data_IF_928973908172
#
_entry.id   IF_928973908172
#
_cell.length_a   1.000
_cell.length_b   1.000
_cell.length_c   1.000
_cell.angle_alpha   90.00
_cell.angle_beta   90.00
_cell.angle_gamma   90.00
#
_symmetry.space_group_name_H-M   'P 1'
#
loop_
_entity.id
_entity.type
_entity.pdbx_description
1 polymer ?
#
# COMPACT_ATOMS: atom_id res chain seq x y z
N UNK A 1 -12.36 19.01 -8.09
CA UNK A 1 -11.02 17.45 -7.71
C UNK A 1 -10.19 17.79 -9.71
N UNK A 2 -8.87 18.31 -9.35
CA UNK A 2 -8.17 18.87 -10.64
C UNK A 2 -7.72 17.87 -11.67
N UNK A 3 -7.90 16.13 -11.85
CA UNK A 3 -8.00 15.69 -12.72
C UNK A 3 -8.82 14.80 -12.91
N UNK A 4 -9.86 15.68 -13.60
CA UNK A 4 -11.07 15.67 -13.78
C UNK A 4 -11.65 13.96 -13.62
N UNK A 5 -12.85 13.65 -14.19
CA UNK A 5 -13.44 12.50 -14.23
C UNK A 5 -13.41 11.01 -14.89
N UNK A 6 -13.41 10.29 -14.15
CA UNK A 6 -13.02 8.53 -14.78
C UNK A 6 -13.71 8.69 -16.08
N UNK A 7 -15.13 9.25 -16.53
CA UNK A 7 -15.49 9.10 -17.68
C UNK A 7 -15.10 10.03 -18.80
N UNK A 8 -13.96 10.93 -18.26
CA UNK A 8 -12.97 11.79 -19.43
C UNK A 8 -11.53 11.08 -19.74
N UNK A 9 -11.24 10.25 -18.57
CA UNK A 9 -9.92 9.45 -18.78
C UNK A 9 -10.34 7.85 -19.66
N UNK A 10 -11.33 7.92 -19.86
CA UNK A 10 -12.04 6.23 -20.26
C UNK A 10 -12.60 6.60 -21.50
N UNK A 11 -13.34 7.32 -21.78
CA UNK A 11 -14.24 7.53 -22.91
C UNK A 11 -13.73 8.64 -24.32
N UNK A 12 -12.68 9.32 -23.60
CA UNK A 12 -11.92 10.32 -23.80
C UNK A 12 -10.78 9.84 -24.53
N UNK A 13 -9.89 9.40 -24.74
CA UNK A 13 -8.56 9.07 -24.37
C UNK A 13 -7.25 8.99 -25.66
N UNK A 14 -7.60 10.40 -26.24
CA UNK A 14 -6.94 10.71 -27.33
C UNK A 14 -5.20 10.50 -27.39
N UNK A 15 -4.78 10.34 -26.15
CA UNK A 15 -3.57 10.96 -25.93
C UNK A 15 -3.17 9.91 -24.84
N UNK A 16 -4.06 9.29 -23.49
CA UNK A 16 -3.42 8.57 -22.55
C UNK A 16 -4.46 7.42 -22.11
N UNK A 17 -4.31 6.04 -22.70
CA UNK A 17 -5.22 5.43 -21.93
C UNK A 17 -4.60 5.01 -20.51
N UNK A 18 -6.11 4.92 -19.75
CA UNK A 18 -6.20 4.28 -18.64
C UNK A 18 -5.75 2.70 -18.69
N UNK A 19 -4.26 2.68 -17.63
CA UNK A 19 -3.74 1.25 -17.16
C UNK A 19 -4.91 0.65 -16.28
N UNK A 20 -4.33 -0.86 -16.50
CA UNK A 20 -5.73 -1.93 -15.94
C UNK A 20 -5.29 -1.31 -14.78
N UNK A 21 -4.16 -0.88 -13.79
CA UNK A 21 -3.65 -0.99 -12.65
C UNK A 21 -4.39 0.07 -11.98
N UNK A 22 -4.45 1.30 -12.96
CA UNK A 22 -5.39 2.35 -12.37
C UNK A 22 -6.78 1.76 -12.27
N UNK A 23 -7.19 0.91 -13.28
CA UNK A 23 -8.85 0.63 -13.51
C UNK A 23 -8.66 -0.20 -12.42
N UNK A 24 -8.11 -0.75 -11.49
CA UNK A 24 -8.17 -1.65 -10.57
C UNK A 24 -8.26 -1.18 -9.32
N UNK A 25 -7.62 -0.05 -8.96
CA UNK A 25 -7.56 1.19 -8.03
C UNK A 25 -9.00 1.71 -8.01
N UNK A 26 -9.41 2.24 -9.35
CA UNK A 26 -10.70 2.59 -9.30
C UNK A 26 -11.80 1.96 -8.97
N UNK A 27 -11.94 0.39 -9.29
CA UNK A 27 -13.55 -0.30 -8.98
C UNK A 27 -12.56 -0.41 -7.23
N UNK A 28 -11.38 -0.89 -6.49
CA UNK A 28 -11.37 -1.40 -5.18
C UNK A 28 -11.70 0.49 -4.48
N UNK A 29 -11.57 0.88 -5.24
CA UNK A 29 -11.88 2.96 -4.10
C UNK A 29 -13.24 3.19 -4.08
N UNK A 30 -13.78 2.67 -5.11
CA UNK A 30 -15.49 3.08 -5.36
C UNK A 30 -15.89 2.06 -4.32
N UNK A 31 -15.42 0.31 -4.38
CA UNK A 31 -16.20 -0.38 -3.59
C UNK A 31 -16.23 0.08 -2.18
N UNK A 32 -14.64 0.11 -1.62
CA UNK A 32 -14.54 0.61 -0.38
C UNK A 32 -15.47 1.92 0.12
N UNK A 33 -15.60 3.01 -0.88
CA UNK A 33 -16.60 3.91 -0.85
C UNK A 33 -18.00 3.69 -0.18
N UNK A 34 -17.94 3.02 -0.69
CA UNK A 34 -19.54 2.26 -0.75
C UNK A 34 -19.86 1.54 0.26
N UNK A 35 -18.61 0.54 0.75
CA UNK A 35 -18.95 0.08 1.87
C UNK A 35 -19.06 0.72 3.13
N UNK A 36 -17.42 1.47 2.88
CA UNK A 36 -18.14 2.67 3.94
C UNK A 36 -19.35 3.32 4.08
N UNK A 37 -19.93 3.82 3.86
CA UNK A 37 -21.19 4.07 3.40
C UNK A 37 -22.25 3.45 4.01
N UNK A 38 -22.16 2.62 3.59
CA UNK A 38 -23.19 0.85 3.59
C UNK A 38 -22.95 1.25 5.25
N UNK A 39 -21.67 0.77 5.87
CA UNK A 39 -21.05 0.15 7.36
C UNK A 39 -21.42 1.84 8.44
N UNK A 40 -21.24 2.79 7.85
CA UNK A 40 -21.66 3.94 8.81
C UNK A 40 -22.99 4.35 8.35
N UNK A 41 -24.07 3.50 7.94
CA UNK A 41 -25.10 4.02 7.42
C UNK A 41 -25.45 5.18 7.10
N UNK A 42 -25.09 5.85 6.26
CA UNK A 42 -25.02 6.74 5.07
C UNK A 42 -25.99 6.73 4.17
N UNK A 43 -26.24 8.21 3.68
CA UNK A 43 -26.95 8.22 2.67
C UNK A 43 -26.59 6.88 1.60
N UNK A 44 -27.44 6.34 0.79
CA UNK A 44 -27.34 5.96 -0.39
C UNK A 44 -26.41 6.71 -1.82
N UNK A 45 -25.35 6.31 -2.20
CA UNK A 45 -25.22 6.95 -3.73
C UNK A 45 -25.93 6.71 -4.82
N UNK A 46 -26.91 7.99 -4.89
CA UNK A 46 -27.61 7.79 -6.23
C UNK A 46 -26.68 7.89 -7.90
N UNK A 47 -27.28 7.70 -8.70
CA UNK A 47 -26.45 7.75 -9.94
C UNK A 47 -25.59 7.43 -10.14
N UNK A 48 -24.65 6.68 -9.73
CA UNK A 48 -23.45 5.89 -9.80
C UNK A 48 -22.77 5.70 -10.99
N UNK A 49 -21.75 6.31 -11.84
CA UNK A 49 -21.57 5.94 -12.80
C UNK A 49 -19.77 7.28 -13.33
N UNK A 50 -19.45 6.39 -14.16
CA UNK A 50 -18.14 7.12 -14.77
C UNK A 50 -18.19 8.68 -14.48
N UNK A 51 -19.27 9.63 -14.74
CA UNK A 51 -18.53 10.99 -14.16
C UNK A 51 -19.01 10.93 -12.88
N UNK A 52 -19.49 10.13 -12.20
CA UNK A 52 -19.50 10.76 -10.48
C UNK A 52 -18.22 10.13 -9.92
N UNK A 53 -17.21 9.41 -10.62
CA UNK A 53 -15.99 9.13 -10.01
C UNK A 53 -14.40 10.05 -10.47
N UNK A 54 -14.27 11.05 -9.61
CA UNK A 54 -13.58 12.41 -9.99
C UNK A 54 -11.90 11.64 -9.44
N UNK A 55 -10.51 12.59 -10.01
CA UNK A 55 -9.96 12.03 -9.29
C UNK A 55 -9.04 13.46 -8.23
N UNK A 56 -8.42 13.16 -7.31
CA UNK A 56 -7.88 14.24 -6.40
C UNK A 56 -6.63 14.46 -6.75
N UNK A 57 -6.10 15.39 -5.88
CA UNK A 57 -4.76 15.95 -6.41
C UNK A 57 -3.67 15.20 -6.87
N UNK A 58 -3.56 14.27 -6.14
CA UNK A 58 -2.60 12.99 -6.10
C UNK A 58 -2.71 12.01 -7.01
N UNK A 59 -4.24 12.05 -7.84
CA UNK A 59 -4.65 10.87 -9.28
C UNK A 59 -5.49 9.96 -8.03
N UNK A 60 -5.48 10.39 -6.71
CA UNK A 60 -6.42 8.95 -6.59
C UNK A 60 -8.13 9.16 -6.19
N UNK A 61 -8.77 8.01 -7.11
CA UNK A 61 -10.21 7.95 -7.26
C UNK A 61 -11.07 8.42 -5.78
N UNK A 62 -12.20 9.18 -6.15
CA UNK A 62 -13.08 9.77 -4.90
C UNK A 62 -14.05 9.90 -5.98
N UNK A 63 -15.54 9.55 -4.72
CA UNK A 63 -16.59 9.77 -5.50
C UNK A 63 -17.25 11.23 -4.98
N UNK A 64 -17.82 11.49 -6.15
CA UNK A 64 -18.21 12.91 -6.01
C UNK A 64 -19.40 13.44 -4.99
N UNK A 65 -19.55 14.60 -4.11
CA UNK A 65 -20.61 14.60 -3.11
C UNK A 65 -21.69 14.64 -3.93
N UNK A 66 -21.97 15.11 -5.38
CA UNK A 66 -23.05 14.91 -6.16
C UNK A 66 -24.32 13.95 -5.87
N UNK A 67 -23.52 12.66 -5.90
CA UNK A 67 -24.34 11.54 -5.85
C UNK A 67 -24.89 11.11 -4.46
N UNK A 68 -24.43 12.33 -3.53
CA UNK A 68 -25.19 12.17 -2.12
C UNK A 68 -26.62 13.13 -1.92
N UNK A 69 -26.57 14.16 -2.57
CA UNK A 69 -27.18 15.56 -2.91
C UNK A 69 -28.80 14.93 -3.36
N UNK A 70 -29.85 14.75 -2.54
CA UNK A 70 -31.17 15.01 -3.02
C UNK A 70 -31.31 15.53 -4.18
N UNK A 71 -31.50 15.17 -5.72
CA UNK A 71 -31.89 15.70 -6.26
C UNK A 71 -33.36 15.33 -6.71
N UNK A 72 -34.50 16.65 -6.57
CA UNK A 72 -35.96 16.69 -6.29
C UNK A 72 -36.68 16.20 -5.55
N UNK A 73 -37.35 16.55 -4.94
CA UNK A 73 -38.43 16.37 -4.61
C UNK A 73 -39.32 14.78 -4.12
N UNK A 74 -38.96 14.43 -5.63
CA UNK A 74 -39.51 12.67 -6.09
C UNK A 74 -38.77 11.41 -5.38
N UNK A 75 -37.18 11.83 -4.88
CA UNK A 75 -36.39 10.34 -5.18
C UNK A 75 -35.81 10.13 -6.72
N UNK A 76 -36.17 11.01 -7.88
CA UNK A 76 -35.56 10.66 -9.09
C UNK A 76 -34.79 11.12 -9.21
N UNK A 77 -33.05 10.24 -8.69
CA UNK A 77 -31.75 10.92 -9.34
C UNK A 77 -30.79 10.11 -10.20
N UNK A 78 -31.79 9.02 -10.85
CA UNK A 78 -30.91 8.66 -12.26
C UNK A 78 -30.86 9.68 -13.64
N UNK A 79 -29.98 10.21 -14.15
CA UNK A 79 -29.60 10.70 -15.53
C UNK A 79 -30.69 9.94 -16.22
N UNK A 80 -30.85 10.52 -17.73
CA UNK A 80 -32.17 10.60 -18.56
C UNK A 80 -31.85 9.29 -18.95
N UNK A 81 -31.14 8.64 -19.00
CA UNK A 81 -30.78 6.77 -19.92
C UNK A 81 -31.45 5.92 -18.81
N UNK A 82 -32.26 5.63 -20.06
CA UNK A 82 -33.20 4.57 -19.04
C UNK A 82 -32.30 3.16 -19.36
N UNK A 83 -31.13 3.14 -19.84
CA UNK A 83 -30.54 2.13 -20.76
C UNK A 83 -29.35 1.61 -19.92
N UNK A 84 -29.09 2.11 -18.73
CA UNK A 84 -28.35 1.89 -17.70
C UNK A 84 -28.88 1.94 -15.88
N UNK A 85 -30.13 2.09 -16.05
CA UNK A 85 -31.03 2.05 -14.56
C UNK A 85 -31.02 0.86 -14.18
N UNK A 86 -31.02 0.54 -12.64
CA UNK A 86 -31.35 -1.00 -12.18
C UNK A 86 -32.71 -1.12 -12.60
N UNK A 87 -33.02 -2.02 -12.75
CA UNK A 87 -34.24 -2.92 -13.28
C UNK A 87 -35.34 -2.34 -12.13
N UNK A 88 -35.05 -2.78 -11.20
CA UNK A 88 -36.16 -2.45 -10.15
C UNK A 88 -36.17 -0.91 -9.49
N UNK A 89 -35.19 -0.29 -10.18
CA UNK A 89 -35.65 1.15 -9.83
C UNK A 89 -36.56 2.16 -10.95
N UNK A 90 -36.48 1.47 -12.25
CA UNK A 90 -37.67 1.83 -13.13
C UNK A 90 -39.08 1.66 -12.58
N UNK A 91 -39.43 0.53 -11.80
CA UNK A 91 -40.30 -0.14 -11.15
C UNK A 91 -40.67 1.07 -10.12
N UNK A 92 -39.95 1.24 -9.05
CA UNK A 92 -40.57 1.67 -7.81
C UNK A 92 -39.83 2.98 -7.76
N UNK A 93 -39.05 3.73 -8.09
CA UNK A 93 -38.20 4.73 -8.23
C UNK A 93 -37.24 4.94 -6.94
N UNK A 94 -37.03 3.88 -6.36
CA UNK A 94 -36.46 3.87 -4.95
C UNK A 94 -35.09 3.58 -5.40
N UNK A 95 -34.07 4.28 -4.32
CA UNK A 95 -32.97 3.16 -4.80
C UNK A 95 -32.32 2.50 -3.24
N UNK A 96 -32.17 1.46 -3.64
CA UNK A 96 -31.79 0.18 -2.49
C UNK A 96 -30.42 0.20 -3.07
N UNK A 97 -29.67 -0.46 -1.52
CA UNK A 97 -28.16 -0.86 -1.65
C UNK A 97 -27.81 -1.37 -3.32
N UNK A 98 -28.51 -2.46 -3.31
CA UNK A 98 -28.65 -3.72 -4.46
C UNK A 98 -28.66 -2.86 -5.86
N UNK A 99 -29.40 -1.90 -6.01
CA UNK A 99 -29.54 -1.12 -6.93
C UNK A 99 -28.40 0.32 -7.10
N UNK A 100 -27.90 0.14 -5.99
CA UNK A 100 -26.20 1.04 -6.00
C UNK A 100 -25.34 0.02 -6.46
N UNK A 101 -25.46 -1.34 -6.19
CA UNK A 101 -24.07 -2.22 -6.95
C UNK A 101 -24.38 -2.33 -8.35
N UNK A 102 -25.95 -2.40 -8.68
CA UNK A 102 -26.14 -2.50 -10.30
C UNK A 102 -24.90 -1.87 -10.66
N UNK A 103 -25.45 -0.19 -10.07
CA UNK A 103 -24.80 0.66 -10.89
C UNK A 103 -23.14 0.80 -10.78
N UNK A 104 -22.53 0.44 -9.73
CA UNK A 104 -21.50 0.05 -9.84
C UNK A 104 -21.16 -1.19 -10.70
N UNK A 105 -21.83 -2.06 -11.02
CA UNK A 105 -21.41 -3.27 -12.11
C UNK A 105 -21.41 -2.31 -13.49
N UNK A 106 -22.42 -1.18 -13.60
CA UNK A 106 -22.00 -0.53 -15.03
C UNK A 106 -20.76 0.16 -15.14
N UNK A 107 -20.37 0.95 -13.72
CA UNK A 107 -18.59 1.01 -13.86
C UNK A 107 -17.64 0.34 -14.18
N UNK A 108 -18.09 -0.78 -13.55
CA UNK A 108 -17.20 -2.27 -14.08
C UNK A 108 -16.91 -2.00 -15.59
N UNK A 109 -17.57 -2.65 -16.29
CA UNK A 109 -17.83 -2.61 -17.47
C UNK A 109 -17.51 -1.55 -18.45
N UNK A 110 -17.18 -0.07 -17.77
CA UNK A 110 -16.88 1.17 -18.35
C UNK A 110 -15.42 0.73 -17.97
N UNK A 111 -14.82 0.57 -16.66
CA UNK A 111 -13.59 0.38 -16.71
C UNK A 111 -13.16 -1.01 -17.90
N UNK A 112 -13.88 -2.28 -17.87
CA UNK A 112 -13.49 -3.55 -18.74
C UNK A 112 -12.89 -2.55 -20.16
N UNK A 113 -13.55 -2.04 -20.50
CA UNK A 113 -14.36 -2.04 -21.83
C UNK A 113 -13.76 -0.51 -22.51
N UNK A 114 -13.26 0.30 -21.42
CA UNK A 114 -13.01 1.98 -22.09
C UNK A 114 -14.39 2.71 -22.52
N UNK A 115 -15.92 1.90 -22.71
CA UNK A 115 -16.84 2.44 -23.16
C UNK A 115 -17.73 2.47 -22.19
N UNK A 116 -18.70 3.63 -22.70
CA UNK A 116 -19.68 3.50 -22.43
C UNK A 116 -20.97 2.74 -22.69
N UNK A 117 -21.08 1.56 -21.81
CA UNK A 117 -21.84 0.29 -23.00
C UNK A 117 -23.13 -0.11 -22.11
N UNK A 118 -24.28 -0.38 -22.48
CA UNK A 118 -25.32 -0.77 -21.78
C UNK A 118 -25.37 -2.11 -21.29
N UNK A 119 -25.76 -2.17 -20.44
CA UNK A 119 -25.55 -3.60 -19.61
C UNK A 119 -26.28 -4.92 -20.59
N UNK A 120 -27.07 -4.52 -21.05
CA UNK A 120 -27.84 -5.82 -21.74
C UNK A 120 -27.07 -6.19 -23.07
N UNK A 121 -26.66 -5.33 -23.66
CA UNK A 121 -25.91 -5.78 -25.11
C UNK A 121 -24.30 -5.98 -23.87
N UNK A 122 -23.56 -5.45 -23.31
CA UNK A 122 -22.36 -6.10 -22.30
C UNK A 122 -23.25 -7.78 -21.56
N UNK A 123 -23.89 -8.18 -20.88
CA UNK A 123 -24.15 -9.07 -20.25
C UNK A 123 -24.35 -10.33 -21.96
N UNK A 124 -24.56 -9.71 -22.83
CA UNK A 124 -24.68 -10.73 -24.24
C UNK A 124 -23.41 -11.24 -24.62
N UNK A 125 -22.57 -10.35 -24.43
CA UNK A 125 -20.74 -10.43 -24.85
C UNK A 125 -20.92 -11.31 -24.05
N UNK A 126 -21.16 -11.18 -22.72
CA UNK A 126 -20.29 -12.30 -21.61
C UNK A 126 -20.85 -13.82 -21.95
N UNK A 127 -22.09 -13.75 -21.61
CA UNK A 127 -22.51 -15.00 -22.02
C UNK A 127 -22.21 -15.70 -23.07
N UNK A 128 -22.03 -15.12 -24.49
CA UNK A 128 -21.65 -15.61 -25.65
C UNK A 128 -19.93 -16.27 -25.25
N UNK A 129 -19.53 -15.60 -23.81
CA UNK A 129 -17.71 -16.43 -23.90
C UNK A 129 -17.13 -15.44 -24.42
N UNK A 130 -17.37 -14.02 -24.90
CA UNK A 130 -16.60 -13.27 -25.64
C UNK A 130 -15.99 -12.64 -25.01
N UNK A 131 -15.22 -13.14 -24.50
CA UNK A 131 -14.65 -11.63 -23.22
C UNK A 131 -13.66 -10.78 -23.78
N UNK A 132 -13.26 -11.26 -24.86
CA UNK A 132 -12.00 -10.35 -26.32
C UNK A 132 -12.98 -8.99 -26.53
N UNK A 133 -14.40 -9.33 -26.89
CA UNK A 133 -14.97 -8.62 -27.45
C UNK A 133 -15.25 -7.29 -26.17
N UNK A 134 -15.50 -7.62 -25.60
CA UNK A 134 -16.11 -6.94 -24.14
C UNK A 134 -14.67 -5.56 -23.56
N UNK A 135 -13.54 -6.33 -23.83
CA UNK A 135 -12.56 -6.11 -22.77
C UNK A 135 -11.68 -4.94 -23.71
N UNK A 136 -11.12 -3.82 -23.64
CA UNK A 136 -10.24 -2.53 -24.27
C UNK A 136 -9.02 -3.30 -24.54
N UNK A 137 -9.14 -3.29 -26.10
CA UNK A 137 -7.61 -3.92 -26.76
C UNK A 137 -6.54 -3.40 -26.23
N UNK A 138 -6.57 -1.81 -25.44
CA UNK A 138 -5.92 -1.50 -24.64
C UNK A 138 -4.84 -2.23 -23.41
N UNK A 139 -5.76 -3.09 -23.36
CA UNK A 139 -5.49 -3.76 -21.95
C UNK A 139 -4.46 -5.04 -22.13
N UNK A 140 -4.65 -5.32 -23.33
CA UNK A 140 -3.59 -6.72 -23.93
C UNK A 140 -2.41 -6.54 -23.03
N UNK A 141 -1.84 -7.99 -22.33
CA UNK A 141 -1.01 -8.01 -21.80
C UNK A 141 -0.57 -7.43 -20.75
N UNK A 142 -1.91 -6.46 -19.96
CA UNK A 142 -1.60 -5.86 -18.64
C UNK A 142 -2.09 -6.08 -17.27
N UNK A 143 -2.87 -7.66 -17.99
CA UNK A 143 -3.51 -8.55 -16.53
C UNK A 143 -3.51 -10.11 -16.95
N UNK A 144 -3.30 -10.96 -15.89
CA UNK A 144 -3.64 -12.25 -16.08
C UNK A 144 -5.08 -12.99 -16.48
N UNK A 145 -5.09 -13.76 -17.52
CA UNK A 145 -6.17 -14.60 -17.72
C UNK A 145 -7.45 -14.30 -16.24
N UNK A 146 -7.04 -15.03 -14.99
CA UNK A 146 -7.76 -15.17 -14.40
C UNK A 146 -8.25 -13.78 -13.71
N UNK A 147 -7.18 -12.66 -13.42
CA UNK A 147 -7.54 -11.63 -12.93
C UNK A 147 -8.84 -10.89 -14.07
N UNK A 148 -8.40 -10.80 -15.47
CA UNK A 148 -9.63 -10.78 -16.08
C UNK A 148 -10.87 -11.63 -16.16
N UNK A 149 -11.07 -12.39 -15.95
CA UNK A 149 -11.51 -13.16 -15.82
C UNK A 149 -12.89 -13.09 -14.26
N UNK A 150 -12.31 -12.88 -13.20
CA UNK A 150 -12.61 -12.56 -11.77
C UNK A 150 -13.44 -11.15 -12.08
N UNK A 151 -12.70 -9.95 -12.88
CA UNK A 151 -13.16 -8.87 -12.91
C UNK A 151 -14.31 -8.73 -13.81
N UNK A 152 -14.60 -9.70 -14.59
CA UNK A 152 -15.58 -9.74 -15.61
C UNK A 152 -17.34 -10.54 -15.10
N UNK A 153 -16.34 -11.27 -14.03
CA UNK A 153 -17.41 -12.46 -13.08
C UNK A 153 -18.00 -11.29 -12.13
N UNK A 154 -17.43 -10.33 -11.49
CA UNK A 154 -17.70 -9.44 -10.75
C UNK A 154 -18.70 -8.32 -10.87
N UNK A 155 -18.76 -8.15 -11.90
CA UNK A 155 -19.78 -7.27 -13.05
C UNK A 155 -20.36 -7.83 -13.95
N UNK A 156 -20.78 -9.13 -13.96
CA UNK A 156 -21.64 -9.83 -13.88
C UNK A 156 -22.48 -10.39 -12.95
N UNK A 157 -22.10 -10.59 -11.90
CA UNK A 157 -22.50 -10.84 -10.42
C UNK A 157 -22.99 -9.31 -10.27
N UNK A 158 -22.66 -8.05 -10.38
CA UNK A 158 -23.55 -6.94 -9.87
C UNK A 158 -25.17 -6.26 -10.91
N UNK A 159 -24.54 -7.22 -12.12
CA UNK A 159 -25.26 -6.79 -12.84
C UNK A 159 -26.61 -8.00 -13.16
N UNK A 160 -27.03 -8.32 -12.07
CA UNK A 160 -28.33 -9.88 -12.15
C UNK A 160 -29.14 -9.05 -12.13
N UNK A 161 -30.37 -9.14 -12.77
CA UNK A 161 -31.98 -8.70 -12.70
C UNK A 161 -32.24 -8.64 -11.46
N UNK A 162 -32.13 -10.07 -10.74
CA UNK A 162 -32.62 -10.20 -9.32
C UNK A 162 -32.01 -9.65 -8.13
N UNK A 163 -32.27 -8.32 -7.20
CA UNK A 163 -31.35 -7.55 -6.24
C UNK A 163 -30.65 -8.21 -5.86
N UNK A 164 -31.48 -9.41 -5.14
CA UNK A 164 -30.83 -10.39 -4.06
C UNK A 164 -29.60 -11.29 -4.09
N UNK A 165 -29.40 -11.11 -5.59
CA UNK A 165 -28.42 -12.14 -6.45
C UNK A 165 -27.10 -11.57 -6.28
N UNK A 166 -27.31 -10.12 -6.37
CA UNK A 166 -25.76 -9.13 -6.46
C UNK A 166 -25.07 -9.10 -5.14
N UNK A 167 -23.97 -9.30 -5.22
CA UNK A 167 -22.87 -9.28 -4.16
C UNK A 167 -23.56 -7.89 -2.87
N UNK A 168 -23.02 -7.77 -1.97
CA UNK A 168 -23.07 -6.58 -1.11
C UNK A 168 -21.33 -5.88 -1.28
N UNK A 169 -20.92 -4.38 -1.05
CA UNK A 169 -19.70 -4.04 -1.04
C UNK A 169 -18.57 -4.66 -0.46
N UNK A 170 -18.81 -5.11 0.50
CA UNK A 170 -17.88 -5.65 1.55
C UNK A 170 -17.14 -6.77 0.82
N UNK A 171 -18.16 -7.82 0.20
CA UNK A 171 -18.03 -8.68 -0.82
C UNK A 171 -16.98 -8.60 -2.02
N UNK A 172 -17.11 -6.90 -2.67
CA UNK A 172 -16.65 -6.50 -3.69
C UNK A 172 -15.12 -6.38 -3.16
N UNK A 173 -14.92 -5.95 -2.20
CA UNK A 173 -14.07 -5.58 -1.49
C UNK A 173 -12.90 -6.66 -1.74
N UNK A 174 -13.49 -7.24 -0.62
CA UNK A 174 -12.29 -8.58 -0.76
C UNK A 174 -12.00 -8.78 -1.78
N UNK A 175 -12.98 -8.88 -2.89
CA UNK A 175 -12.74 -9.83 -4.37
C UNK A 175 -11.63 -9.11 -4.86
N UNK A 176 -12.33 -7.05 -5.25
CA UNK A 176 -11.01 -6.65 -5.58
C UNK A 176 -9.19 -6.66 -5.22
N UNK A 177 -9.27 -6.57 -3.81
CA UNK A 177 -7.73 -6.24 -3.05
C UNK A 177 -7.07 -7.51 -3.21
N UNK A 178 -7.05 -8.23 -3.83
CA UNK A 178 -6.18 -9.38 -4.90
C UNK A 178 -5.60 -8.71 -5.74
N UNK A 179 -6.69 -8.40 -6.83
CA UNK A 179 -6.67 -7.60 -8.26
C UNK A 179 -5.70 -6.63 -7.93
N UNK A 180 -5.50 -6.06 -6.93
CA UNK A 180 -4.69 -4.36 -6.55
C UNK A 180 -2.96 -4.59 -6.30
N UNK A 181 -3.33 -5.87 -5.68
CA UNK A 181 -1.52 -6.34 -4.61
C UNK A 181 -0.57 -6.10 -5.79
N UNK A 182 -0.12 -5.95 -7.12
CA UNK A 182 0.39 -6.08 -8.02
C UNK A 182 0.92 -4.37 -8.18
N UNK A 183 -0.25 -3.38 -8.57
CA UNK A 183 -0.14 -2.46 -8.54
C UNK A 183 -0.41 -1.37 -7.52
N UNK A 184 -0.60 -1.81 -6.13
CA UNK A 184 -0.88 -1.33 -4.52
C UNK A 184 0.48 -0.03 -4.60
N UNK A 185 1.35 -0.32 -4.97
CA UNK A 185 3.00 0.02 -4.62
C UNK A 185 3.57 1.19 -6.16
N UNK A 186 2.91 1.45 -6.54
CA UNK A 186 2.49 2.42 -7.92
C UNK A 186 1.86 3.87 -7.53
N UNK A 187 1.99 4.68 -7.10
CA UNK A 187 1.08 5.64 -6.77
C UNK A 187 -0.25 5.82 -7.81
N UNK A 188 -1.04 6.58 -7.69
CA UNK A 188 -2.18 6.94 -8.57
C UNK A 188 -1.85 8.08 -9.40
N UNK A 189 -1.08 9.20 -9.04
CA UNK A 189 -0.03 10.24 -9.79
C UNK A 189 0.59 9.64 -11.14
N UNK A 190 1.40 8.60 -10.75
CA UNK A 190 2.53 7.68 -11.94
C UNK A 190 1.14 6.63 -12.70
N UNK A 191 0.43 6.26 -12.22
CA UNK A 191 -0.52 5.75 -13.22
C UNK A 191 -1.17 6.36 -13.79
N UNK A 192 -1.83 7.69 -13.55
CA UNK A 192 -2.52 8.28 -14.42
C UNK A 192 -1.60 9.56 -15.12
N UNK A 193 -0.57 9.76 -14.78
CA UNK A 193 0.86 9.82 -15.87
C UNK A 193 0.88 11.73 -15.32
N UNK A 194 0.59 11.81 -14.24
CA UNK A 194 0.17 13.24 -14.07
C UNK A 194 1.83 13.53 -13.68
N UNK A 195 2.23 14.33 -14.87
CA UNK A 195 3.82 15.29 -14.48
C UNK A 195 3.64 16.13 -13.18
N UNK A 196 4.26 15.67 -12.70
CA UNK A 196 4.69 17.11 -11.27
C UNK A 196 5.59 18.12 -11.51
N UNK A 197 5.10 19.73 -11.69
CA UNK A 197 5.48 20.24 -12.27
C UNK A 197 6.55 21.01 -10.64
N UNK A 198 7.72 21.38 -11.08
CA UNK A 198 8.59 21.68 -10.21
C UNK A 198 8.35 22.65 -8.96
N UNK A 199 7.51 22.30 -8.45
CA UNK A 199 6.37 23.29 -7.36
C UNK A 199 5.98 22.26 -6.12
N UNK A 200 6.08 21.46 -5.97
CA UNK A 200 5.99 21.09 -4.87
C UNK A 200 7.07 20.34 -4.13
N UNK A 201 7.36 20.53 -2.95
CA UNK A 201 9.13 20.42 -2.34
C UNK A 201 9.03 18.89 -2.44
N UNK A 202 10.23 17.94 -2.30
CA UNK A 202 10.78 16.88 -2.59
C UNK A 202 10.04 15.98 -2.07
N UNK A 203 9.55 14.87 -2.96
CA UNK A 203 9.57 13.72 -2.18
C UNK A 203 10.78 13.29 -1.53
N UNK A 204 11.27 13.83 -0.99
CA UNK A 204 12.27 13.55 0.37
C UNK A 204 11.93 13.22 1.33
N UNK A 205 10.86 12.19 1.80
CA UNK A 205 10.88 11.69 3.30
C UNK A 205 12.17 12.07 3.73
N UNK A 206 12.36 13.14 5.13
CA UNK A 206 13.46 13.51 5.23
C UNK A 206 14.58 12.23 5.73
N UNK A 207 15.46 11.83 5.02
CA UNK A 207 16.28 10.95 5.10
C UNK A 207 16.50 11.36 6.44
N UNK A 208 16.56 9.88 7.68
CA UNK A 208 16.85 10.10 9.01
C UNK A 208 18.03 10.49 8.84
N UNK A 209 18.74 10.80 10.18
CA UNK A 209 20.07 11.59 10.00
C UNK A 209 20.97 10.15 10.24
N UNK A 210 20.50 9.41 10.26
CA UNK A 210 21.13 8.19 10.02
C UNK A 210 21.20 7.28 8.79
N UNK A 211 20.36 7.44 8.27
CA UNK A 211 20.37 7.26 6.50
C UNK A 211 20.98 7.92 5.69
N UNK A 212 21.00 9.23 6.05
CA UNK A 212 22.11 10.13 5.78
C UNK A 212 23.83 10.18 5.30
N UNK A 213 23.82 9.60 7.12
CA UNK A 213 24.96 9.12 7.90
C UNK A 213 25.50 8.19 6.85
N UNK A 214 24.67 6.71 6.45
CA UNK A 214 24.82 5.75 5.85
C UNK A 214 24.86 6.13 4.65
N UNK A 215 24.06 6.89 3.66
CA UNK A 215 24.26 7.25 2.33
C UNK A 215 25.90 7.86 2.35
N UNK A 216 26.63 8.67 2.77
CA UNK A 216 27.75 9.18 2.72
C UNK A 216 28.84 7.99 2.95
N UNK A 217 28.56 7.27 3.81
CA UNK A 217 29.51 6.17 4.43
C UNK A 217 29.90 6.37 5.83
N UNK A 218 29.34 7.39 5.98
CA UNK A 218 29.91 7.99 7.67
C UNK A 218 29.96 7.32 8.82
N UNK A 219 30.42 6.25 8.93
CA UNK A 219 30.48 5.11 9.79
C UNK A 219 30.56 5.96 11.47
N UNK A 220 30.90 7.03 11.37
CA UNK A 220 31.22 7.91 12.77
C UNK A 220 29.63 8.90 13.30
N UNK A 221 29.27 9.04 12.31
CA UNK A 221 28.13 9.23 12.56
C UNK A 221 27.29 8.93 12.70
N UNK A 222 27.10 7.61 12.02
CA UNK A 222 26.28 6.25 12.38
C UNK A 222 26.49 6.11 13.95
N UNK A 223 27.70 6.16 13.86
CA UNK A 223 27.73 5.21 15.47
C UNK A 223 27.23 5.96 16.44
N UNK A 224 27.34 7.82 16.08
CA UNK A 224 27.08 8.70 17.07
C UNK A 224 25.80 8.63 17.21
N UNK A 225 24.65 8.17 16.54
CA UNK A 225 23.43 7.82 16.57
C UNK A 225 22.97 6.61 17.19
N UNK A 226 23.66 5.68 16.75
CA UNK A 226 23.31 4.61 17.37
C UNK A 226 23.61 4.71 19.12
N UNK A 227 24.73 5.13 19.02
CA UNK A 227 24.71 5.58 20.61
C UNK A 227 23.59 5.97 21.76
N UNK A 228 23.00 7.47 20.41
CA UNK A 228 22.11 8.41 21.25
C UNK A 228 20.66 7.39 20.82
N UNK A 229 20.18 7.18 20.09
CA UNK A 229 19.28 6.35 20.29
C UNK A 229 18.90 5.43 20.85
N UNK A 230 19.87 4.60 21.47
CA UNK A 230 19.81 3.57 22.95
C UNK A 230 19.52 2.55 21.97
N UNK A 231 18.16 2.04 22.60
CA UNK A 231 17.31 0.81 22.37
C UNK A 231 15.95 1.16 22.14
N UNK A 232 15.87 2.43 21.92
CA UNK A 232 14.68 2.84 21.75
C UNK A 232 13.40 2.23 20.62
N UNK A 233 13.93 1.50 19.47
CA UNK A 233 13.55 1.08 18.51
C UNK A 233 13.26 -0.89 19.01
N UNK A 234 13.65 -1.19 20.35
CA UNK A 234 13.73 -2.75 20.70
C UNK A 234 11.87 -2.45 20.58
N UNK A 235 11.00 -1.22 21.51
CA UNK A 235 9.96 -1.58 22.14
C UNK A 235 8.90 -2.16 21.20
N UNK A 236 8.37 -3.57 21.75
CA UNK A 236 7.64 -4.36 20.50
C UNK A 236 8.51 -5.82 20.75
N UNK A 237 9.90 -6.01 20.70
CA UNK A 237 10.17 -6.81 20.90
C UNK A 237 10.80 -7.48 21.96
N UNK A 238 9.77 -7.22 23.37
CA UNK A 238 10.29 -7.67 24.25
C UNK A 238 9.24 -8.52 24.69
N UNK A 239 9.98 -9.85 24.58
CA UNK A 239 9.40 -10.64 25.81
C UNK A 239 9.04 -10.24 27.08
N UNK A 240 7.85 -9.85 27.46
CA UNK A 240 7.74 -9.58 28.24
C UNK A 240 7.98 -10.43 29.82
N UNK A 241 9.27 -9.76 30.24
CA UNK A 241 9.56 -10.75 31.37
C UNK A 241 9.13 -11.15 32.20
N UNK A 242 8.03 -12.76 32.20
CA UNK A 242 7.29 -13.40 33.63
C UNK A 242 8.51 -13.32 34.91
N UNK A 243 7.48 -12.45 35.72
CA UNK A 243 8.23 -12.37 37.14
C UNK A 243 9.03 -13.55 37.53
N UNK A 244 9.17 -14.60 37.20
CA UNK A 244 9.34 -15.84 37.42
C UNK A 244 10.80 -16.63 37.07
N UNK A 245 11.69 -15.87 36.29
CA UNK A 245 12.85 -17.01 35.53
C UNK A 245 13.99 -15.83 35.82
N UNK A 246 14.91 -15.59 36.74
CA UNK A 246 16.16 -14.68 36.96
C UNK A 246 16.95 -15.53 37.26
N UNK A 247 17.35 -16.39 35.89
CA UNK A 247 18.70 -17.31 36.26
C UNK A 247 19.88 -16.39 36.07
N UNK A 248 20.94 -17.25 36.72
CA UNK A 248 22.29 -16.62 36.49
C UNK A 248 22.85 -16.63 35.07
N UNK A 249 22.46 -17.30 34.24
CA UNK A 249 22.38 -17.12 32.77
C UNK A 249 21.99 -15.83 31.97
N UNK A 250 20.76 -15.77 32.58
CA UNK A 250 20.23 -14.32 32.36
C UNK A 250 21.19 -13.23 32.66
N UNK A 251 21.62 -13.25 33.81
CA UNK A 251 22.17 -12.12 34.87
C UNK A 251 23.65 -12.03 34.06
N UNK A 252 24.30 -13.25 33.50
CA UNK A 252 25.25 -12.95 32.74
C UNK A 252 25.36 -12.63 31.44
N UNK A 253 24.37 -13.13 30.58
CA UNK A 253 24.09 -12.34 29.39
C UNK A 253 24.05 -10.93 29.37
N UNK A 254 23.00 -10.16 30.13
CA UNK A 254 22.39 -8.71 30.26
C UNK A 254 23.58 -8.10 30.94
N UNK A 255 24.78 -8.71 31.64
CA UNK A 255 26.16 -8.30 31.86
C UNK A 255 27.19 -8.03 31.08
N UNK A 256 27.49 -9.40 29.91
CA UNK A 256 27.97 -9.27 28.86
C UNK A 256 27.23 -7.63 27.73
N UNK A 257 25.72 -7.61 27.59
CA UNK A 257 25.29 -6.75 26.86
C UNK A 257 26.05 -5.47 27.33
N UNK A 258 25.63 -5.24 28.83
CA UNK A 258 26.01 -3.94 29.16
C UNK A 258 27.55 -3.49 28.91
N UNK A 259 28.68 -4.96 29.49
CA UNK A 259 29.58 -4.51 28.56
C UNK A 259 30.11 -3.78 27.31
N UNK A 260 29.50 -4.85 26.12
CA UNK A 260 29.16 -4.79 25.18
C UNK A 260 28.85 -3.29 24.58
N UNK A 261 27.99 -2.48 25.49
CA UNK A 261 27.23 -1.03 25.10
C UNK A 261 28.60 -0.20 25.69
N UNK A 262 29.37 -0.37 27.28
CA UNK A 262 29.96 0.21 27.03
C UNK A 262 31.63 0.82 26.07
N UNK A 263 32.06 -0.63 26.23
CA UNK A 263 33.12 -1.14 25.17
C UNK A 263 32.28 -0.13 23.40
N UNK A 264 31.48 -0.42 23.00
CA UNK A 264 30.92 0.47 22.04
C UNK A 264 31.05 1.79 22.03
N UNK A 265 30.06 2.29 23.47
CA UNK A 265 30.60 4.06 23.45
C UNK A 265 31.85 4.49 23.13
N UNK A 266 32.89 3.78 24.44
CA UNK A 266 34.32 4.13 24.11
C UNK A 266 35.24 3.57 22.88
N UNK A 267 34.28 3.31 21.87
CA UNK A 267 35.02 2.63 20.35
C UNK A 267 35.91 1.44 20.51
N UNK A 268 35.80 0.92 21.41
CA UNK A 268 36.63 -0.36 21.77
C UNK A 268 35.50 -1.60 21.16
N UNK A 269 35.46 -1.25 19.59
CA UNK A 269 34.93 -2.68 18.69
C UNK A 269 35.59 -3.73 18.78
N UNK A 270 36.52 -4.58 19.25
CA UNK A 270 37.28 -5.56 19.32
C UNK A 270 36.16 -5.86 20.48
N UNK A 271 36.01 -5.16 21.57
CA UNK A 271 35.99 -5.87 22.91
C UNK A 271 34.29 -5.43 22.93
N UNK A 272 33.62 -4.86 22.10
CA UNK A 272 32.14 -4.34 22.05
C UNK A 272 31.61 -5.81 20.98
N UNK A 273 32.39 -6.32 20.14
CA UNK A 273 32.00 -7.33 19.45
C UNK A 273 32.07 -8.93 20.21
N UNK A 274 33.30 -8.46 21.02
CA UNK A 274 32.69 -10.09 21.78
C UNK A 274 32.14 -9.94 22.42
N UNK A 275 31.61 -9.13 23.54
CA UNK A 275 31.03 -8.82 24.27
C UNK A 275 29.34 -9.09 23.81
N UNK A 276 29.23 -8.79 22.61
CA UNK A 276 28.04 -8.96 21.66
C UNK A 276 27.54 -10.37 21.03
N UNK A 277 28.87 -10.73 20.75
CA UNK A 277 28.49 -12.50 20.36
C UNK A 277 28.37 -12.83 21.33
N UNK A 278 29.16 -13.04 22.91
CA UNK A 278 28.35 -13.69 24.09
C UNK A 278 27.11 -13.52 24.71
N UNK A 279 26.51 -12.14 24.16
CA UNK A 279 25.02 -11.83 24.14
C UNK A 279 24.27 -12.99 23.33
N UNK A 280 24.36 -12.99 21.94
CA UNK A 280 23.83 -13.51 20.91
C UNK A 280 24.12 -15.08 21.47
N UNK A 281 25.00 -15.51 21.25
CA UNK A 281 25.77 -17.06 21.91
C UNK A 281 24.50 -17.65 22.41
N UNK A 282 24.62 -17.26 23.69
CA UNK A 282 23.62 -17.52 24.95
C UNK A 282 21.98 -17.52 24.34
N UNK A 283 21.30 -16.96 23.58
CA UNK A 283 20.58 -17.20 22.33
C UNK A 283 19.12 -16.55 23.82
N UNK A 284 19.01 -16.66 24.69
CA UNK A 284 17.90 -16.30 25.36
C UNK A 284 17.14 -15.37 25.27
N UNK A 285 17.77 -14.12 24.68
CA UNK A 285 16.89 -12.74 24.42
C UNK A 285 17.63 -12.28 22.98
N UNK A 286 16.48 -11.81 22.57
CA UNK A 286 17.01 -11.16 20.67
C UNK A 286 17.00 -9.98 20.64
N UNK A 287 17.83 -9.16 20.43
CA UNK A 287 17.60 -7.56 20.04
C UNK A 287 18.35 -7.24 18.82
N UNK A 288 17.88 -6.53 17.94
CA UNK A 288 17.89 -5.97 17.02
C UNK A 288 18.96 -4.87 16.94
N UNK A 289 18.72 -4.26 18.01
CA UNK A 289 20.18 -3.07 18.49
C UNK A 289 21.14 -3.62 19.00
N UNK A 290 21.41 -4.69 19.02
CA UNK A 290 22.77 -5.47 19.55
C UNK A 290 23.19 -6.33 18.07
N UNK A 291 22.44 -6.26 17.44
CA UNK A 291 22.42 -6.48 16.01
C UNK A 291 23.26 -5.85 14.99
N UNK A 292 22.63 -4.23 15.14
CA UNK A 292 22.86 -3.62 14.33
C UNK A 292 24.39 -2.85 14.73
N UNK A 293 24.24 -2.66 16.42
CA UNK A 293 25.52 -2.31 17.04
C UNK A 293 27.15 -2.75 16.83
N UNK A 294 27.08 -4.67 16.33
CA UNK A 294 27.76 -5.46 16.26
C UNK A 294 28.11 -5.59 14.81
N UNK A 295 27.07 -5.59 13.89
CA UNK A 295 27.24 -4.72 12.43
C UNK A 295 28.08 -3.76 12.38
N UNK A 296 27.83 -2.58 13.05
CA UNK A 296 28.73 -1.43 12.97
C UNK A 296 30.14 -1.77 13.26
N UNK A 297 30.58 -2.31 14.49
CA UNK A 297 31.62 -2.64 14.85
C UNK A 297 32.30 -3.35 14.40
N UNK A 298 31.86 -3.94 13.11
CA UNK A 298 32.35 -5.28 12.42
C UNK A 298 33.31 -4.05 11.12
N UNK A 299 31.65 -3.57 10.75
CA UNK A 299 32.69 -2.47 9.64
C UNK A 299 33.43 -1.60 9.88
N UNK A 300 33.59 -1.28 11.31
CA UNK A 300 34.34 -0.12 11.77
C UNK A 300 35.91 -1.06 11.91
N UNK A 301 35.63 -2.54 11.76
CA UNK A 301 37.25 -3.42 11.87
C UNK A 301 37.20 -4.00 10.91
N UNK A 302 36.72 -3.63 9.86
CA UNK A 302 37.22 -3.85 8.21
C UNK A 302 36.43 -5.58 8.02
N UNK A 303 35.47 -6.18 8.55
CA UNK A 303 34.70 -7.43 8.36
C UNK A 303 33.85 -7.21 7.51
N UNK A 304 33.43 -6.58 6.93
CA UNK A 304 32.29 -6.03 5.72
C UNK A 304 31.05 -7.71 5.64
N UNK A 305 31.30 -8.83 5.52
CA UNK A 305 30.90 -10.09 5.39
C UNK A 305 30.21 -10.10 6.91
N UNK A 306 30.48 -10.10 7.92
CA UNK A 306 30.46 -10.20 9.29
C UNK A 306 28.96 -9.39 9.60
N UNK A 307 29.29 -8.28 9.07
CA UNK A 307 28.96 -6.95 9.17
C UNK A 307 27.07 -6.98 8.11
N UNK A 308 27.32 -7.66 7.25
CA UNK A 308 26.55 -7.81 6.65
C UNK A 308 25.02 -9.67 7.29
N UNK A 309 25.99 -10.13 7.66
CA UNK A 309 25.29 -11.15 8.28
C UNK A 309 24.62 -10.32 9.39
N UNK A 310 24.94 -9.42 10.04
CA UNK A 310 24.41 -9.01 11.41
C UNK A 310 22.87 -8.01 11.21
N UNK A 311 23.38 -7.45 9.76
CA UNK A 311 22.85 -6.53 9.52
C UNK A 311 21.50 -7.36 9.13
N UNK A 312 21.63 -8.57 8.46
CA UNK A 312 20.46 -9.58 7.65
C UNK A 312 19.71 -9.88 9.20
N UNK A 313 20.19 -10.03 10.24
CA UNK A 313 19.95 -11.14 11.26
C UNK A 313 18.82 -9.78 12.04
N UNK A 314 19.68 -8.39 11.85
CA UNK A 314 18.37 -7.40 12.43
C UNK A 314 17.15 -7.55 11.88
N UNK A 315 17.23 -7.11 10.46
CA UNK A 315 15.96 -7.32 9.50
C UNK A 315 15.30 -8.30 10.00
N UNK A 316 15.70 -9.82 10.11
CA UNK A 316 14.82 -10.75 10.35
C UNK A 316 13.86 -10.79 11.63
N UNK A 317 14.39 -10.22 12.87
CA UNK A 317 14.39 -9.82 13.68
C UNK A 317 13.29 -8.77 13.82
N UNK A 318 13.52 -7.83 13.24
CA UNK A 318 12.55 -6.81 12.88
C UNK A 318 12.26 -6.37 11.67
N UNK A 319 11.09 -7.04 10.92
CA UNK A 319 11.38 -6.34 9.58
C UNK A 319 11.02 -5.12 9.05
N UNK A 320 10.50 -4.32 9.72
CA UNK A 320 10.41 -3.28 9.36
C UNK A 320 11.10 -2.27 9.92
N UNK A 321 12.44 -2.42 10.38
CA UNK A 321 13.23 -1.40 11.01
C UNK A 321 14.08 -0.92 10.29
N UNK A 322 13.96 0.43 9.81
CA UNK A 322 14.81 1.29 8.94
C UNK A 322 16.29 1.35 8.96
N UNK A 323 16.72 0.80 10.01
CA UNK A 323 18.26 0.57 10.66
C UNK A 323 18.39 -0.46 10.29
N UNK A 324 18.14 -2.16 10.20
CA UNK A 324 18.64 -2.82 9.43
C UNK A 324 19.30 -2.22 7.96
N UNK A 325 17.68 -1.69 7.00
CA UNK A 325 18.30 -1.66 5.75
C UNK A 325 19.73 -1.26 5.05
N UNK A 326 19.46 0.18 6.53
CA UNK A 326 20.86 0.97 6.46
C UNK A 326 22.05 0.15 6.45
N UNK A 327 22.00 -0.27 7.68
CA UNK A 327 23.45 -1.27 7.83
C UNK A 327 23.90 -2.26 6.56
N UNK A 328 22.56 -3.07 6.10
CA UNK A 328 22.86 -3.64 5.14
C UNK A 328 23.71 -2.76 4.00
N UNK A 329 23.05 -2.02 3.23
CA UNK A 329 23.27 -0.90 2.74
C UNK A 329 25.24 -0.49 2.72
N UNK A 330 25.34 0.07 4.20
CA UNK A 330 26.85 0.00 4.38
C UNK A 330 27.69 -0.75 3.96
N UNK A 331 27.74 -2.25 4.55
CA UNK A 331 28.04 -3.18 4.33
C UNK A 331 28.19 -3.91 3.13
N UNK A 332 27.01 -3.96 2.15
CA UNK A 332 26.83 -4.38 0.83
C UNK A 332 28.12 -3.16 0.09
N UNK A 333 28.01 -2.12 0.29
CA UNK A 333 29.39 -1.16 0.01
C UNK A 333 30.62 -1.21 -0.13
N UNK A 334 30.71 -1.47 1.14
CA UNK A 334 31.95 -1.92 1.62
C UNK A 334 32.35 -3.30 0.73
N UNK A 335 31.53 -4.18 0.21
CA UNK A 335 31.78 -5.28 -0.50
C UNK A 335 31.57 -5.56 -2.19
N UNK A 336 31.58 -3.72 -2.31
CA UNK A 336 31.97 -3.30 -3.54
C UNK A 336 30.30 -3.52 -4.12
N UNK A 337 29.63 -4.36 -3.86
CA UNK A 337 27.76 -4.44 -4.03
C UNK A 337 27.03 -2.83 -4.55
N UNK A 338 27.72 -2.32 -4.65
CA UNK A 338 26.79 -0.93 -5.27
C UNK A 338 25.60 -0.88 -5.63
N UNK A 339 25.33 -1.98 -6.28
CA UNK A 339 23.42 -2.34 -6.90
C UNK A 339 23.03 -2.54 -6.01
N UNK A 340 23.33 -3.73 -5.04
CA UNK A 340 22.52 -4.18 -4.07
C UNK A 340 22.47 -3.25 -2.88
N UNK A 341 23.54 -2.12 -2.43
CA UNK A 341 23.03 -1.21 -1.47
C UNK A 341 22.38 -0.36 -2.20
N UNK A 342 21.91 -0.03 -3.22
CA UNK A 342 20.91 1.07 -3.50
C UNK A 342 20.08 0.66 -3.71
N UNK A 343 19.91 -0.82 -3.90
CA UNK A 343 18.50 -1.78 -3.97
C UNK A 343 17.22 -1.41 -2.51
N UNK A 344 18.54 -1.65 -1.48
CA UNK A 344 18.63 -1.68 0.08
C UNK A 344 17.82 -0.28 0.31
N UNK A 345 18.72 0.59 0.28
CA UNK A 345 18.29 2.20 0.48
C UNK A 345 16.97 2.42 -0.70
N UNK A 346 16.50 2.07 -1.75
CA UNK A 346 15.32 1.91 -1.94
C UNK A 346 14.21 1.15 -1.53
N UNK A 347 14.41 -0.33 -0.96
CA UNK A 347 13.34 -0.67 -0.73
C UNK A 347 13.33 0.28 0.85
N UNK A 348 14.23 0.43 1.90
CA UNK A 348 13.43 1.10 2.84
C UNK A 348 12.58 2.64 2.74
N UNK A 349 13.08 3.74 1.34
CA UNK A 349 12.21 4.39 1.21
C UNK A 349 11.18 4.04 1.20
N UNK A 350 11.15 2.76 0.24
CA UNK A 350 9.22 2.40 -0.04
C UNK A 350 8.40 2.07 1.32
N UNK A 351 9.43 1.31 2.16
CA UNK A 351 8.72 1.08 3.62
C UNK A 351 8.60 2.12 4.42
N UNK A 352 8.99 3.71 4.31
CA UNK A 352 8.78 4.30 4.80
C UNK A 352 7.81 5.54 4.28
N UNK A 353 7.76 5.40 3.08
CA UNK A 353 6.29 5.70 2.09
C UNK A 353 4.81 5.04 2.79
N UNK A 354 5.48 3.98 2.71
CA UNK A 354 4.11 2.62 3.51
C UNK A 354 3.60 3.50 4.50
N UNK A 355 4.52 3.50 5.38
CA UNK A 355 4.30 4.01 6.75
C UNK A 355 3.49 5.29 7.12
N UNK A 356 4.21 6.71 6.06
CA UNK A 356 3.73 7.85 5.44
C UNK A 356 1.73 7.23 5.06
N UNK A 357 1.80 6.80 4.02
CA UNK A 357 0.83 6.39 3.50
C UNK A 357 -0.32 5.71 4.53
N UNK A 358 -0.03 4.69 5.44
CA UNK A 358 -0.98 4.07 6.46
C UNK A 358 -1.41 5.08 7.37
N UNK A 359 -0.28 6.17 7.74
CA UNK A 359 -0.68 7.24 8.97
C UNK A 359 -1.17 8.57 8.11
N UNK A 360 -1.60 8.63 7.09
CA UNK A 360 -2.10 9.34 6.56
C UNK A 360 -3.36 9.27 6.21
N UNK A 361 -3.92 7.82 5.73
CA UNK A 361 -5.33 6.69 5.93
C UNK A 361 -5.79 6.69 7.35
N UNK A 362 -5.39 6.67 8.32
CA UNK A 362 -5.54 6.69 10.21
C UNK A 362 -5.87 8.14 10.56
N UNK A 363 -5.10 9.14 9.78
CA UNK A 363 -4.63 10.60 10.16
C UNK A 363 -6.16 11.66 9.82
N UNK A 364 -6.94 11.31 10.19
CA UNK A 364 -7.71 12.63 10.19
C UNK A 364 -9.09 12.91 8.84
N UNK A 365 -10.11 12.58 8.96
CA UNK A 365 -11.32 13.65 8.59
C UNK A 365 -12.24 13.89 9.24
N UNK A 366 -11.94 14.82 10.44
CA UNK A 366 -12.68 15.51 11.50
C UNK A 366 -12.94 17.02 10.97
N UNK A 367 -13.96 16.99 9.85
CA UNK A 367 -14.75 18.49 9.78
C UNK A 367 -15.93 18.56 9.35
#
# INVERSE_FOLDING_TARGET
>A
MPHDTLAKHLFHWDKQPMSWGMRVRVALYVAQALDHCSNNNLRLYHDLNAYRVMFDQDGNPRLSCFGLMKNSRDGKSYSTNLAYTPPEYLRTGRVTPESVIYSYGTVLLDLLSGKHIPPSHALDLIRGKNMLLLMDSYLDGQFTNEDGVELVRLASRCLQLEPRERPNAKMLVTALTPLQRRTELIPSSTLMGIARGPNMPPTDVPVSPLGEACSRNDLTAVHEILVKTGYKDDEGTDNELSFQVWTKQMQDMLNSRKRGDMAFREKDFRTAIDCYTQFVDVGTMISPTVFARRSLAYLLSDQAEAALRDAMQAQYVHPEWPTAFYMQAAALTRLGMDTDAKDMLKEERRMQLRKVLVRATVGVGSC
#
